data_IF_622881572982
#
_entry.id   IF_622881572982
#
_cell.length_a   1.000
_cell.length_b   1.000
_cell.length_c   1.000
_cell.angle_alpha   90.00
_cell.angle_beta   90.00
_cell.angle_gamma   90.00
#
_symmetry.space_group_name_H-M   'P 1'
#
loop_
_entity.id
_entity.type
_entity.pdbx_description
1 polymer ?
#
# COMPACT_ATOMS: atom_id res chain seq x y z
N UNK A 1 3.76 0.26 -25.28
CA UNK A 1 2.76 -0.57 -24.91
C UNK A 1 3.23 -0.65 -23.11
N UNK A 2 1.96 -1.66 -22.47
CA UNK A 2 2.72 -1.04 -20.76
C UNK A 2 3.70 -2.07 -20.44
N UNK A 3 4.10 -3.27 -21.04
CA UNK A 3 4.99 -4.38 -20.74
C UNK A 3 5.69 -3.58 -20.95
N UNK A 4 6.44 -3.15 -21.83
CA UNK A 4 7.54 -2.30 -22.52
C UNK A 4 8.18 -1.36 -21.32
N UNK A 5 7.18 -0.65 -21.11
CA UNK A 5 7.47 0.48 -20.10
C UNK A 5 7.49 0.17 -18.72
N UNK A 6 6.79 -0.64 -18.28
CA UNK A 6 7.32 -1.29 -17.16
C UNK A 6 8.72 -1.65 -17.14
N UNK A 7 8.86 -3.23 -17.75
CA UNK A 7 10.25 -3.74 -18.19
C UNK A 7 11.54 -2.54 -18.69
N UNK A 8 11.31 -1.57 -18.95
CA UNK A 8 12.66 -0.15 -19.68
C UNK A 8 12.54 0.15 -18.36
N UNK A 9 11.33 0.67 -17.06
CA UNK A 9 11.86 1.39 -16.06
C UNK A 9 12.76 0.66 -15.34
N UNK A 10 12.24 -0.91 -15.15
CA UNK A 10 12.88 -1.47 -14.27
C UNK A 10 14.60 -1.72 -15.01
N UNK A 11 14.78 -1.86 -16.28
CA UNK A 11 16.37 -1.98 -16.52
C UNK A 11 17.11 -0.66 -15.78
N UNK A 12 16.25 0.27 -16.05
CA UNK A 12 16.86 1.80 -16.07
C UNK A 12 17.41 1.66 -14.12
N UNK A 13 16.31 1.27 -13.30
CA UNK A 13 16.81 1.14 -11.98
C UNK A 13 17.71 0.08 -11.84
N UNK A 14 17.54 -1.23 -12.08
CA UNK A 14 18.88 -2.18 -12.22
C UNK A 14 20.25 -1.34 -12.46
N UNK A 15 20.30 -0.94 -14.10
CA UNK A 15 21.54 -0.49 -14.62
C UNK A 15 22.19 0.79 -13.66
N UNK A 16 21.52 2.00 -12.80
CA UNK A 16 21.95 2.58 -12.12
C UNK A 16 21.90 2.31 -10.89
N UNK A 17 21.37 1.36 -10.58
CA UNK A 17 21.42 0.89 -8.47
C UNK A 17 22.23 -0.34 -8.57
N UNK A 18 21.96 -1.14 -9.57
CA UNK A 18 22.54 -2.63 -9.64
C UNK A 18 21.82 -3.33 -8.85
N UNK A 19 20.59 -3.15 -8.17
CA UNK A 19 19.76 -3.29 -7.80
C UNK A 19 18.25 -4.05 -8.78
N UNK A 20 17.87 -5.49 -8.78
CA UNK A 20 16.61 -5.81 -9.55
C UNK A 20 15.30 -5.40 -8.52
N UNK A 21 14.39 -4.67 -9.09
CA UNK A 21 13.76 -4.35 -8.38
C UNK A 21 12.33 -5.29 -8.25
N UNK A 22 11.86 -5.46 -7.37
CA UNK A 22 11.00 -6.58 -6.55
C UNK A 22 9.36 -5.98 -6.74
N UNK A 23 9.32 -4.90 -5.65
CA UNK A 23 8.51 -3.85 -5.73
C UNK A 23 7.86 -3.08 -6.99
N UNK A 24 6.75 -2.95 -7.42
CA UNK A 24 6.12 -1.96 -8.00
C UNK A 24 5.11 -1.05 -7.62
N UNK A 25 5.05 -0.34 -8.11
CA UNK A 25 4.16 0.70 -7.83
C UNK A 25 3.68 2.00 -8.93
N UNK A 26 2.94 2.05 -9.62
CA UNK A 26 2.05 2.39 -10.76
C UNK A 26 2.45 3.96 -10.62
N UNK A 27 2.56 5.53 -11.71
CA UNK A 27 2.17 6.87 -11.12
C UNK A 27 1.23 6.91 -11.37
N UNK A 28 0.51 7.60 -10.33
CA UNK A 28 -0.55 8.03 -10.18
C UNK A 28 -2.09 6.80 -9.30
N UNK A 29 -1.18 6.05 -8.98
CA UNK A 29 -2.14 4.22 -8.73
C UNK A 29 -2.88 4.23 -10.33
N UNK A 30 -2.58 4.42 -11.67
CA UNK A 30 -2.95 4.07 -12.92
C UNK A 30 -2.92 2.74 -13.31
N UNK A 31 -4.31 2.07 -13.19
CA UNK A 31 -3.83 0.22 -13.54
C UNK A 31 -4.85 0.03 -14.31
N UNK A 32 -4.44 -0.99 -15.33
CA UNK A 32 -5.71 -2.23 -16.25
C UNK A 32 -5.59 -3.29 -15.54
N UNK A 33 -6.57 -3.89 -15.58
CA UNK A 33 -6.66 -5.31 -15.14
C UNK A 33 -5.27 -6.18 -15.56
N UNK A 34 -4.52 -5.78 -16.61
CA UNK A 34 -3.36 -6.85 -16.65
C UNK A 34 -1.92 -6.38 -16.19
N UNK A 35 -2.34 -5.51 -14.87
CA UNK A 35 -1.17 -4.85 -14.73
C UNK A 35 -0.37 -5.65 -13.88
N UNK A 36 -0.78 -6.36 -13.08
CA UNK A 36 -0.36 -7.35 -12.01
C UNK A 36 -0.06 -8.46 -12.52
N UNK A 37 -0.47 -9.09 -13.37
CA UNK A 37 -0.08 -9.99 -14.01
C UNK A 37 1.11 -9.82 -15.14
N UNK A 38 1.34 -8.36 -15.75
CA UNK A 38 2.37 -8.21 -16.26
C UNK A 38 3.73 -7.59 -15.67
N UNK A 39 3.40 -7.26 -14.46
CA UNK A 39 4.37 -6.91 -13.28
C UNK A 39 4.85 -8.22 -12.77
N UNK A 40 3.94 -9.26 -12.58
CA UNK A 40 4.68 -10.31 -11.37
C UNK A 40 5.16 -11.26 -12.23
N UNK A 41 4.90 -10.83 -14.45
CA UNK A 41 5.63 -11.93 -15.73
C UNK A 41 7.26 -10.97 -15.60
N UNK A 42 7.26 -9.84 -15.14
CA UNK A 42 8.45 -8.87 -15.39
C UNK A 42 9.35 -9.24 -14.13
N UNK A 43 8.88 -10.09 -13.36
CA UNK A 43 9.91 -10.18 -11.53
C UNK A 43 9.51 -9.59 -10.44
N UNK A 44 8.48 -8.79 -10.71
CA UNK A 44 7.75 -7.99 -9.11
C UNK A 44 6.93 -9.06 -8.49
N UNK A 45 7.18 -8.59 -7.35
CA UNK A 45 6.38 -9.67 -6.46
C UNK A 45 5.87 -9.38 -5.41
N UNK A 46 5.15 -7.53 -5.19
CA UNK A 46 4.80 -6.75 -4.07
C UNK A 46 4.40 -5.62 -4.43
N UNK A 47 3.60 -4.80 -4.77
CA UNK A 47 3.07 -3.79 -4.63
C UNK A 47 2.37 -2.70 -4.16
N UNK A 48 2.07 -1.53 -4.28
CA UNK A 48 1.16 -0.66 -3.77
C UNK A 48 0.90 0.10 -4.70
N UNK A 49 -0.48 -0.33 -5.57
CA UNK A 49 -0.73 0.17 -6.92
C UNK A 49 -1.69 0.83 -6.80
N UNK A 50 -3.20 0.08 -5.50
CA UNK A 50 -4.10 0.43 -5.61
C UNK A 50 -4.25 1.60 -4.55
N UNK A 51 -5.46 2.66 -4.41
CA UNK A 51 -5.88 4.04 -3.56
C UNK A 51 -7.28 3.27 -3.21
N UNK A 52 -7.67 2.67 -2.47
CA UNK A 52 -9.12 2.48 -1.84
C UNK A 52 -9.92 3.84 -2.23
N UNK A 53 -11.34 3.41 -2.85
CA UNK A 53 -12.11 4.86 -2.52
C UNK A 53 -11.80 5.82 -3.94
N UNK A 54 -10.49 5.53 -4.79
CA UNK A 54 -10.37 6.47 -5.83
C UNK A 54 -10.88 6.47 -7.15
N UNK A 55 -11.46 7.54 -7.75
CA UNK A 55 -12.13 7.30 -8.56
C UNK A 55 -11.47 8.84 -9.48
N UNK A 56 -10.70 8.75 -9.95
CA UNK A 56 -10.03 9.62 -10.94
C UNK A 56 -9.83 8.75 -12.47
N UNK A 57 -10.95 9.28 -13.67
CA UNK A 57 -10.91 8.34 -14.77
C UNK A 57 -9.92 8.94 -15.99
N UNK A 58 -9.68 10.15 -15.94
CA UNK A 58 -8.53 10.99 -16.23
C UNK A 58 -7.02 10.16 -16.25
N UNK A 59 -6.96 9.88 -14.99
CA UNK A 59 -5.54 9.37 -14.47
C UNK A 59 -5.53 7.43 -14.83
N UNK A 60 -6.28 7.12 -15.10
CA UNK A 60 -6.98 5.69 -15.49
C UNK A 60 -7.23 4.85 -14.09
N UNK A 61 -6.94 5.96 -12.75
CA UNK A 61 -6.97 5.16 -11.31
C UNK A 61 -8.63 4.88 -10.93
N UNK A 62 -9.39 3.60 -10.99
CA UNK A 62 -10.42 3.88 -10.68
C UNK A 62 -10.54 2.71 -9.61
N UNK A 63 -10.69 2.54 -8.53
CA UNK A 63 -10.58 1.51 -7.37
C UNK A 63 -11.25 1.44 -6.75
N UNK A 64 -12.77 1.94 -6.85
CA UNK A 64 -14.11 1.98 -6.21
C UNK A 64 -14.22 0.52 -6.25
N UNK A 65 -14.56 -0.04 -4.81
CA UNK A 65 -14.91 -1.45 -4.51
C UNK A 65 -13.39 -2.25 -4.27
N UNK A 66 -12.21 -1.75 -4.52
CA UNK A 66 -11.31 -2.71 -4.38
C UNK A 66 -10.78 -2.87 -2.96
N UNK A 67 -10.12 -4.19 -2.50
CA UNK A 67 -10.20 -4.29 -0.81
C UNK A 67 -8.81 -3.48 0.08
N UNK A 68 -9.06 -3.27 0.92
CA UNK A 68 -8.56 -2.18 1.76
C UNK A 68 -7.39 -2.87 2.47
N UNK A 69 -7.15 -4.05 2.72
CA UNK A 69 -6.14 -4.99 3.33
C UNK A 69 -5.21 -5.77 2.01
N UNK A 70 -4.18 -5.74 2.70
CA UNK A 70 -2.96 -6.73 1.90
C UNK A 70 -3.36 -7.89 1.30
N UNK A 71 -3.61 -8.39 0.12
CA UNK A 71 -4.40 -9.38 -0.28
C UNK A 71 -3.17 -9.84 -1.77
N UNK A 72 -3.41 -11.19 -1.70
CA UNK A 72 -2.68 -11.43 -3.59
C UNK A 72 -3.79 -11.23 -4.20
N UNK A 73 -3.27 -10.71 -5.63
CA UNK A 73 -4.35 -10.20 -6.45
C UNK A 73 -4.81 -11.29 -7.50
N UNK A 74 -5.68 -10.86 -8.15
CA UNK A 74 -6.42 -11.52 -9.33
C UNK A 74 -5.70 -10.98 -10.50
N UNK A 75 -5.04 -12.37 -11.38
CA UNK A 75 -4.61 -12.05 -12.45
C UNK A 75 -5.57 -11.11 -13.98
N UNK A 76 -6.48 -11.63 -13.64
CA UNK A 76 -7.40 -10.85 -14.80
C UNK A 76 -8.28 -9.82 -14.09
N UNK A 77 -8.36 -9.44 -12.92
CA UNK A 77 -9.35 -8.62 -12.14
C UNK A 77 -8.25 -7.91 -11.69
N UNK A 78 -8.30 -6.63 -11.63
CA UNK A 78 -7.33 -5.44 -10.23
C UNK A 78 -8.51 -5.72 -8.97
N UNK A 79 -9.25 -5.42 -9.25
CA UNK A 79 -10.18 -5.23 -7.99
C UNK A 79 -10.86 -6.05 -6.86
N UNK A 80 -10.76 -7.47 -7.19
CA UNK A 80 -10.93 -8.69 -6.22
C UNK A 80 -9.59 -9.04 -5.69
N UNK A 81 -9.57 -9.88 -4.73
CA UNK A 81 -8.69 -11.07 -4.12
C UNK A 81 -8.39 -12.32 -4.94
N UNK A 82 -7.29 -12.76 -5.54
CA UNK A 82 -6.75 -13.93 -6.10
C UNK A 82 -6.20 -14.75 -5.80
N UNK A 83 -5.57 -15.39 -6.00
CA UNK A 83 -4.16 -16.76 -5.67
C UNK A 83 -2.98 -16.73 -6.51
N UNK A 84 -2.49 -15.23 -7.28
CA UNK A 84 -1.51 -14.71 -7.55
C UNK A 84 -0.57 -14.30 -7.04
N UNK A 85 0.58 -15.13 -6.81
CA UNK A 85 1.53 -14.60 -5.45
C UNK A 85 2.05 -13.37 -5.34
N UNK A 86 1.67 -12.14 -6.26
CA UNK A 86 1.80 -10.54 -6.02
C UNK A 86 1.08 -10.48 -5.00
N UNK A 87 1.84 -10.40 -3.58
CA UNK A 87 0.97 -9.03 -2.85
C UNK A 87 0.81 -7.85 -3.03
N UNK A 88 -0.26 -7.54 -3.33
CA UNK A 88 -0.82 -5.84 -3.19
C UNK A 88 -0.77 -5.75 -2.01
N UNK A 89 -0.30 -4.08 -1.36
CA UNK A 89 -0.45 -3.89 -0.18
C UNK A 89 -1.24 -1.86 -0.63
N UNK A 90 -2.43 -2.00 -0.78
CA UNK A 90 -3.51 -0.85 -0.92
C UNK A 90 -2.51 0.13 0.23
N UNK A 91 -2.60 1.27 -0.61
CA UNK A 91 -2.50 2.77 0.09
C UNK A 91 -3.68 2.76 1.00
N UNK A 92 -3.23 3.15 2.40
CA UNK A 92 -4.10 3.32 3.37
C UNK A 92 -4.87 4.56 3.05
N UNK A 93 -6.04 4.36 3.07
CA UNK A 93 -7.27 5.57 2.51
C UNK A 93 -8.76 5.50 3.58
N UNK A 94 -9.23 6.73 3.43
CA UNK A 94 -10.25 6.51 3.68
C UNK A 94 -11.34 6.22 2.04
N UNK A 95 -11.85 4.96 2.10
CA UNK A 95 -12.31 4.61 0.25
C UNK A 95 -14.25 5.61 0.42
N UNK A 96 -14.07 6.01 1.71
CA UNK A 96 -15.59 6.57 1.73
C UNK A 96 -15.84 8.32 1.50
N UNK A 97 -14.76 8.66 1.90
CA UNK A 97 -14.66 10.18 2.10
C UNK A 97 -13.23 10.57 1.48
N UNK A 98 -13.90 11.77 0.36
CA UNK A 98 -12.78 12.85 -0.54
C UNK A 98 -12.44 13.73 0.05
N UNK A 99 -11.40 13.99 -0.50
CA UNK A 99 -10.77 16.04 0.05
C UNK A 99 -10.84 16.44 -1.24
N UNK A 100 -11.13 16.15 -2.62
CA UNK A 100 -11.00 16.06 -3.58
C UNK A 100 -11.98 15.84 -4.46
N UNK A 101 -12.55 15.70 -5.48
CA UNK A 101 -13.38 14.70 -6.61
C UNK A 101 -12.63 14.16 -6.89
N UNK A 102 -13.18 12.24 -6.61
CA UNK A 102 -12.45 10.87 -6.85
C UNK A 102 -11.29 10.96 -6.35
N UNK A 103 -10.82 11.92 -5.01
CA UNK A 103 -9.48 11.71 -4.18
C UNK A 103 -9.42 11.26 -3.02
N UNK A 104 -9.62 10.15 -2.60
CA UNK A 104 -9.86 9.95 -0.85
C UNK A 104 -8.96 10.66 0.18
N UNK A 105 -9.06 10.66 1.32
CA UNK A 105 -8.37 11.27 1.84
C UNK A 105 -7.37 9.78 2.36
N UNK A 106 -5.71 10.02 2.50
CA UNK A 106 -5.09 8.67 2.34
C UNK A 106 -3.77 9.30 3.10
N UNK A 107 -3.01 7.90 3.34
CA UNK A 107 -1.92 8.50 4.72
C UNK A 107 -0.97 8.64 3.61
N UNK A 108 -0.82 9.79 2.48
CA UNK A 108 0.85 10.42 2.20
C UNK A 108 0.94 11.59 2.48
N UNK A 109 2.38 11.51 2.66
CA UNK A 109 2.84 12.47 3.76
C UNK A 109 3.10 13.50 2.73
N UNK A 110 2.43 13.89 1.71
CA UNK A 110 2.42 15.02 0.65
C UNK A 110 1.29 15.70 0.42
N UNK A 111 0.54 15.53 1.59
CA UNK A 111 -0.94 16.18 1.63
C UNK A 111 -1.24 16.23 3.16
N UNK A 112 -2.28 17.42 3.24
CA UNK A 112 -2.71 17.61 4.67
C UNK A 112 -1.81 17.55 5.67
N UNK A 113 -2.51 18.08 7.10
CA UNK A 113 -1.65 18.04 8.22
C UNK A 113 -1.89 17.04 9.46
N UNK A 114 -1.45 16.60 10.24
CA UNK A 114 -1.27 15.60 11.03
C UNK A 114 -2.81 15.66 12.24
N UNK A 115 -2.53 16.65 12.71
CA UNK A 115 -4.20 16.68 13.10
C UNK A 115 -4.98 16.33 12.88
N UNK A 116 -5.58 17.26 11.68
CA UNK A 116 -6.47 17.22 10.80
C UNK A 116 -7.37 15.92 10.00
N UNK A 117 -5.71 15.09 9.56
CA UNK A 117 -5.91 14.56 8.37
C UNK A 117 -5.38 13.08 8.81
N UNK A 118 -3.53 12.95 9.30
CA UNK A 118 -3.05 11.79 9.25
C UNK A 118 -3.05 10.96 10.58
N UNK A 119 -3.53 11.78 11.76
CA UNK A 119 -3.93 11.13 13.07
C UNK A 119 -5.32 10.14 13.14
N UNK A 120 -6.44 11.20 12.78
CA UNK A 120 -7.33 10.68 12.61
C UNK A 120 -7.76 9.39 11.66
N UNK A 121 -6.85 9.32 10.08
CA UNK A 121 -6.90 8.42 9.21
C UNK A 121 -6.47 6.89 9.95
N UNK A 122 -5.50 7.24 11.02
CA UNK A 122 -4.70 5.89 11.02
C UNK A 122 -5.47 5.53 12.23
N UNK A 123 -6.26 6.31 13.53
CA UNK A 123 -6.85 6.17 14.23
C UNK A 123 -8.38 5.00 13.86
N UNK A 124 -9.34 5.99 12.63
CA UNK A 124 -10.07 5.06 12.36
C UNK A 124 -9.41 3.55 11.41
N UNK A 125 -8.45 3.61 10.98
CA UNK A 125 -8.06 2.32 10.16
C UNK A 125 -7.77 1.54 11.35
N UNK A 126 -7.12 1.75 11.93
CA UNK A 126 -6.51 0.97 13.15
C UNK A 126 -7.73 0.20 13.93
N UNK A 127 -8.87 1.02 14.50
CA UNK A 127 -10.41 0.63 14.61
C UNK A 127 -10.92 -0.11 13.57
N UNK A 128 -10.98 0.19 12.43
CA UNK A 128 -11.44 -0.84 11.82
C UNK A 128 -10.92 -2.12 11.25
N UNK A 129 -9.49 -2.11 11.38
CA UNK A 129 -9.00 -3.70 11.57
C UNK A 129 -9.14 -4.39 13.08
N UNK A 130 -9.65 -3.61 13.78
CA UNK A 130 -9.77 -4.17 14.85
C UNK A 130 -11.09 -4.78 14.75
N UNK A 131 -12.10 -3.83 14.33
CA UNK A 131 -13.35 -4.34 14.54
C UNK A 131 -13.58 -5.59 13.40
N UNK A 132 -12.95 -5.48 12.31
CA UNK A 132 -12.94 -6.49 10.94
C UNK A 132 -12.23 -7.80 11.31
N UNK A 133 -11.51 -7.61 12.41
CA UNK A 133 -10.61 -8.74 12.59
C UNK A 133 -9.90 -9.15 11.22
N UNK A 134 -9.13 -8.10 10.84
CA UNK A 134 -8.68 -8.51 9.49
C UNK A 134 -6.79 -9.37 10.08
N UNK A 135 -7.09 -10.43 9.11
CA UNK A 135 -5.94 -11.26 8.74
C UNK A 135 -4.59 -10.54 8.91
N UNK A 136 -4.65 -9.53 8.49
CA UNK A 136 -2.93 -8.91 8.47
C UNK A 136 -3.71 -7.61 8.21
N UNK A 137 -2.89 -6.75 9.68
CA UNK A 137 -2.98 -4.93 9.77
C UNK A 137 -1.77 -4.66 8.95
N UNK A 138 -1.93 -3.80 8.03
CA UNK A 138 -0.94 -2.86 7.92
C UNK A 138 -1.15 -1.28 7.18
N UNK A 139 -0.53 -0.19 7.51
CA UNK A 139 -0.48 1.06 7.35
C UNK A 139 0.35 1.64 6.32
N UNK A 140 -0.03 1.81 5.35
CA UNK A 140 1.19 1.78 3.98
C UNK A 140 1.10 3.29 3.28
N UNK A 141 2.26 4.13 3.81
CA UNK A 141 2.10 5.62 3.81
C UNK A 141 3.41 6.09 2.63
N UNK A 142 2.54 6.08 1.55
CA UNK A 142 3.40 6.84 0.42
C UNK A 142 3.89 8.43 0.80
N UNK A 143 5.22 8.28 -0.04
CA UNK A 143 5.41 9.76 -0.24
C UNK A 143 6.10 9.78 -1.79
N UNK A 144 6.26 11.45 -1.82
CA UNK A 144 6.81 11.83 -3.12
C UNK A 144 7.95 12.77 -2.78
N UNK A 145 9.44 12.91 -3.66
CA UNK A 145 10.48 13.50 -3.65
C UNK A 145 10.15 14.51 -4.04
N UNK A 146 9.09 15.51 -4.32
CA UNK A 146 8.42 16.88 -4.74
C UNK A 146 8.70 17.66 -3.10
N UNK A 147 8.85 16.96 -2.05
CA UNK A 147 8.92 17.74 -0.56
C UNK A 147 10.43 17.62 0.08
N UNK A 148 10.88 18.89 0.50
CA UNK A 148 12.15 18.80 1.27
C UNK A 148 11.97 18.15 2.69
N UNK A 149 11.92 17.22 2.98
CA UNK A 149 11.36 16.32 3.79
C UNK A 149 12.68 16.85 5.54
N UNK A 150 14.20 17.43 4.68
CA UNK A 150 15.78 17.54 5.39
C UNK A 150 14.91 18.85 5.62
N UNK A 151 14.26 19.96 5.05
CA UNK A 151 14.22 21.24 5.99
C UNK A 151 13.34 21.79 6.75
N UNK A 152 13.65 22.49 7.73
CA UNK A 152 12.79 22.52 8.73
C UNK A 152 11.53 23.60 8.71
N UNK A 153 10.76 23.15 9.83
CA UNK A 153 9.06 23.47 9.62
C UNK A 153 8.38 23.83 8.71
N UNK A 154 8.53 23.66 7.69
CA UNK A 154 7.54 22.39 6.59
C UNK A 154 6.56 22.31 6.97
N UNK A 155 5.35 21.88 6.42
CA UNK A 155 4.13 21.05 7.02
C UNK A 155 4.65 19.41 6.73
N UNK A 156 5.50 19.45 5.84
CA UNK A 156 5.49 18.09 5.34
C UNK A 156 6.25 17.15 6.78
N UNK A 157 7.94 18.07 6.75
CA UNK A 157 8.42 17.77 7.93
C UNK A 157 7.68 17.59 9.29
N UNK A 158 7.03 18.92 9.69
CA UNK A 158 6.14 18.12 10.83
C UNK A 158 5.77 17.06 11.12
N UNK A 159 4.33 16.88 10.29
CA UNK A 159 4.13 15.30 9.83
C UNK A 159 4.50 14.33 9.76
N UNK A 160 5.65 14.39 9.19
CA UNK A 160 6.52 13.40 9.34
C UNK A 160 7.12 13.16 10.63
N UNK A 161 7.33 13.87 11.41
CA UNK A 161 8.15 13.82 12.95
C UNK A 161 6.82 13.56 13.60
N UNK A 162 5.54 13.97 13.42
CA UNK A 162 4.27 13.68 14.30
C UNK A 162 3.93 12.63 14.13
N UNK A 163 4.08 11.68 13.18
CA UNK A 163 3.91 10.36 12.74
C UNK A 163 5.25 9.38 13.09
N UNK A 164 6.21 9.93 13.23
CA UNK A 164 7.33 8.78 13.66
C UNK A 164 6.84 8.72 15.28
N UNK A 165 6.96 9.95 15.99
CA UNK A 165 6.39 9.96 17.53
C UNK A 165 4.98 8.99 17.64
N UNK A 166 3.76 8.85 16.61
CA UNK A 166 2.88 8.42 17.06
C UNK A 166 3.08 7.19 17.17
N UNK A 167 4.25 6.75 15.82
CA UNK A 167 3.87 5.17 15.80
C UNK A 167 4.99 4.32 17.36
N UNK A 168 5.95 5.28 18.00
CA UNK A 168 7.12 5.12 18.69
C UNK A 168 5.46 5.48 19.84
N UNK A 169 4.81 6.03 19.80
CA UNK A 169 3.17 5.89 21.03
C UNK A 169 2.70 4.62 20.67
N UNK A 170 2.23 4.17 19.92
CA UNK A 170 1.26 3.15 19.35
C UNK A 170 2.54 1.81 19.34
N UNK A 171 3.79 1.84 19.70
CA UNK A 171 4.19 0.38 20.63
C UNK A 171 3.85 -0.10 21.62
N UNK A 172 3.50 0.96 22.94
CA UNK A 172 3.09 0.53 24.02
C UNK A 172 1.46 -0.50 23.87
N UNK A 173 0.92 -0.43 22.86
CA UNK A 173 -0.30 -1.12 22.73
C UNK A 173 -0.39 -1.95 21.25
N UNK A 174 0.59 -1.98 20.64
CA UNK A 174 0.81 -2.96 19.21
C UNK A 174 2.56 -3.20 19.01
N UNK A 175 2.66 -4.24 18.22
CA UNK A 175 4.10 -4.96 17.63
C UNK A 175 4.14 -3.90 16.51
N UNK A 176 4.13 -3.01 16.69
CA UNK A 176 4.43 -1.76 14.99
C UNK A 176 6.15 -2.19 14.59
N UNK A 177 5.93 -2.53 13.31
CA UNK A 177 6.91 -3.51 12.63
C UNK A 177 6.81 -2.38 11.13
N UNK A 178 8.21 -1.40 11.03
CA UNK A 178 8.32 -0.38 9.97
C UNK A 178 9.58 -1.73 8.99
N UNK A 179 9.24 -1.32 7.61
CA UNK A 179 8.78 -2.45 7.22
C UNK A 179 9.26 -2.09 5.36
N UNK A 180 9.87 -2.51 4.16
CA UNK A 180 9.36 -1.98 2.85
C UNK A 180 8.76 -2.85 2.63
N UNK A 181 7.82 -2.87 0.67
CA UNK A 181 6.52 -3.44 0.65
C UNK A 181 7.32 -4.83 0.62
N UNK A 182 8.45 -5.47 0.41
CA UNK A 182 9.10 -6.65 0.05
C UNK A 182 9.03 -7.65 1.80
N UNK A 183 9.35 -6.30 2.91
CA UNK A 183 9.29 -7.16 3.75
C UNK A 183 8.02 -7.25 4.09
N UNK A 184 6.95 -6.71 4.24
CA UNK A 184 5.62 -6.75 4.30
C UNK A 184 5.42 -8.02 3.78
N UNK A 185 5.58 -8.54 2.43
CA UNK A 185 5.25 -9.67 1.90
C UNK A 185 5.72 -10.50 2.53
N UNK A 186 7.25 -10.59 2.81
CA UNK A 186 7.95 -11.66 4.03
C UNK A 186 6.67 -12.49 5.00
N UNK A 187 6.40 -11.21 6.17
CA UNK A 187 6.07 -11.00 6.93
C UNK A 187 4.65 -11.84 6.45
N UNK A 188 3.50 -11.25 5.74
CA UNK A 188 2.08 -11.74 4.74
C UNK A 188 2.46 -12.94 4.48
N UNK A 189 3.26 -13.81 4.26
CA UNK A 189 3.39 -15.31 3.75
C UNK A 189 3.95 -16.09 5.39
N UNK A 190 4.60 -15.39 5.84
CA UNK A 190 4.93 -16.32 7.34
C UNK A 190 3.46 -16.43 8.21
N UNK A 191 2.14 -15.47 8.07
CA UNK A 191 1.63 -15.51 8.76
C UNK A 191 0.17 -16.15 7.95
N UNK A 192 -0.08 -16.10 6.57
CA UNK A 192 -0.71 -17.03 5.68
C UNK A 192 -0.38 -18.61 6.32
N UNK A 193 0.76 -19.04 6.22
CA UNK A 193 1.52 -20.33 6.61
C UNK A 193 1.14 -20.57 7.78
N UNK A 194 0.95 -20.23 8.67
CA UNK A 194 0.81 -20.11 10.41
C UNK A 194 -0.84 -20.50 10.20
N UNK A 195 -1.72 -20.08 9.34
CA UNK A 195 -2.93 -19.65 9.49
C UNK A 195 -3.43 -20.95 8.86
N UNK A 196 -2.52 -21.28 7.53
CA UNK A 196 -3.23 -22.90 7.56
C UNK A 196 -3.12 -23.79 8.00
N UNK A 197 -1.95 -23.84 8.57
CA UNK A 197 -1.62 -25.28 10.00
C UNK A 197 -2.24 -24.96 10.80
N UNK A 198 -3.00 -24.14 11.68
CA UNK A 198 -4.13 -24.01 12.48
C UNK A 198 -5.41 -24.87 11.73
N UNK A 199 -5.28 -23.92 11.00
CA UNK A 199 -7.04 -24.48 10.09
C UNK A 199 -6.52 -26.34 10.42
N UNK A 200 -5.42 -26.94 9.31
CA UNK A 200 -5.16 -28.17 9.42
C UNK A 200 -5.72 -29.24 11.06
N UNK A 201 -4.83 -28.30 11.65
CA UNK A 201 -5.35 -29.15 13.11
C UNK A 201 -6.63 -28.98 13.98
N UNK A 202 -7.49 -28.64 13.50
CA UNK A 202 -8.97 -28.04 14.42
C UNK A 202 -9.67 -28.82 12.96
N UNK A 203 -9.89 -29.96 11.90
CA UNK A 203 -10.45 -31.18 11.28
C UNK A 203 -10.63 -31.99 11.71
N UNK A 204 -11.64 -32.73 12.85
CA UNK A 204 -11.56 -33.82 12.99
C UNK A 204 -11.97 -35.20 12.48
#
# INVERSE_FOLDING_TARGET
DQRTIIGDAARRIESATGIIPRSFRSGMYSASDDTYRIAFELGFRQGSVSQPGREVKGDAAVWTGTHADPHYVHPEDRLVEGNMPFLEVPVTADAQSTYRRGVPYDLSLDQGYWDEWHQPLIEAQLRRMETENVRFRSLCIPTRNLYGFHLDDTVQTTTLTSLVDYFDMLREHYNVVPTTLEGVHAHYRKHSLVSWHDAVRHEP
#
